data_IF_003565179155
#
_entry.id   IF_003565179155
#
_cell.length_a   1.000
_cell.length_b   1.000
_cell.length_c   1.000
_cell.angle_alpha   90.00
_cell.angle_beta   90.00
_cell.angle_gamma   90.00
#
_symmetry.space_group_name_H-M   'P 1'
#
loop_
_entity.id
_entity.type
_entity.pdbx_description
1 polymer ?
#
# COMPACT_ATOMS: atom_id res chain seq x y z
N UNK A 1 7.54 8.42 12.57
CA UNK A 1 7.76 7.55 11.48
C UNK A 1 5.74 7.22 11.13
N UNK A 2 5.73 7.68 9.83
CA UNK A 2 4.46 7.43 9.21
C UNK A 2 4.43 6.12 8.27
N UNK A 3 3.49 5.36 7.89
CA UNK A 3 3.36 4.64 6.85
C UNK A 3 2.02 4.10 6.63
N UNK A 4 2.20 4.54 4.93
CA UNK A 4 0.54 3.95 4.17
C UNK A 4 0.43 2.60 3.68
N UNK A 5 -0.67 2.41 4.02
CA UNK A 5 -1.44 1.20 3.33
C UNK A 5 -1.53 1.10 2.50
N UNK A 6 -1.45 0.71 1.07
CA UNK A 6 -2.76 0.09 0.13
C UNK A 6 -3.26 -1.08 0.18
N UNK A 7 -4.28 -0.82 0.65
CA UNK A 7 -5.17 -2.22 0.22
C UNK A 7 -5.68 -2.57 -1.22
N UNK A 8 -4.67 -3.73 -1.73
CA UNK A 8 -5.81 -4.59 -2.68
C UNK A 8 -6.52 -5.69 -2.37
N UNK A 9 -6.88 -5.49 -1.05
CA UNK A 9 -8.16 -6.58 -0.81
C UNK A 9 -7.51 -7.92 0.06
N UNK A 10 -6.32 -7.97 0.60
CA UNK A 10 -5.81 -9.20 1.37
C UNK A 10 -6.48 -8.98 2.41
N UNK A 11 -7.11 -10.18 3.10
CA UNK A 11 -7.21 -11.09 4.52
C UNK A 11 -6.28 -10.44 5.46
N UNK A 12 -5.23 -9.88 5.47
CA UNK A 12 -3.87 -9.87 6.14
C UNK A 12 -3.58 -8.06 6.51
N UNK A 13 -4.28 -7.25 5.33
CA UNK A 13 -4.36 -5.74 5.25
C UNK A 13 -4.20 -5.05 7.12
N UNK A 14 -5.16 -5.52 8.00
CA UNK A 14 -5.15 -5.23 8.93
C UNK A 14 -4.71 -5.74 10.00
N UNK A 15 -3.84 -6.88 9.88
CA UNK A 15 -2.65 -7.34 10.61
C UNK A 15 -1.22 -6.86 10.61
N UNK A 16 -1.21 -6.07 8.86
CA UNK A 16 0.26 -5.97 8.47
C UNK A 16 0.08 -4.69 9.26
N UNK A 17 -1.06 -3.71 9.23
CA UNK A 17 -1.42 -2.26 10.09
C UNK A 17 -1.03 -2.13 11.34
N UNK A 18 -1.75 -3.62 12.33
CA UNK A 18 -0.97 -3.58 13.53
C UNK A 18 0.15 -4.36 13.61
N UNK A 19 1.34 -4.80 12.67
CA UNK A 19 2.76 -5.03 13.05
C UNK A 19 3.48 -3.94 13.19
N UNK A 20 2.80 -2.90 12.33
CA UNK A 20 3.73 -1.62 11.75
C UNK A 20 3.63 -0.97 13.20
N UNK A 21 2.28 -0.93 14.08
CA UNK A 21 2.38 -0.15 15.34
C UNK A 21 2.60 -0.84 16.12
N UNK A 22 3.13 -2.21 16.20
CA UNK A 22 3.37 -3.05 17.66
C UNK A 22 5.45 -2.40 17.33
N UNK A 23 5.59 -2.02 16.03
CA UNK A 23 6.63 -1.74 16.14
C UNK A 23 7.23 -0.10 16.21
N UNK A 24 6.00 0.53 16.61
CA UNK A 24 5.75 1.94 16.85
C UNK A 24 5.80 3.11 16.18
N UNK A 25 5.62 2.60 14.68
CA UNK A 25 5.37 3.16 13.43
C UNK A 25 3.23 3.57 13.47
N UNK A 26 3.66 4.80 12.84
CA UNK A 26 1.66 5.18 12.71
C UNK A 26 1.33 4.20 11.07
N UNK A 27 0.16 4.28 11.20
CA UNK A 27 -0.02 3.21 10.05
C UNK A 27 -1.54 3.68 9.62
N UNK A 28 -1.83 4.01 8.64
CA UNK A 28 -2.90 4.34 7.82
C UNK A 28 -3.42 3.44 6.85
N UNK A 29 -4.84 2.65 6.61
CA UNK A 29 -4.67 2.02 5.95
C UNK A 29 -5.89 2.73 4.49
N UNK A 30 -5.23 2.69 3.41
CA UNK A 30 -6.35 3.40 2.24
C UNK A 30 -6.44 2.61 1.19
N UNK A 31 -7.76 2.37 0.31
CA UNK A 31 -7.77 1.88 -1.17
C UNK A 31 -6.47 1.59 -1.47
N UNK A 32 -6.50 0.68 -2.49
CA UNK A 32 -5.32 0.31 -3.49
C UNK A 32 -5.36 0.92 -4.32
N UNK A 33 -6.39 1.86 -4.87
CA UNK A 33 -6.80 2.81 -6.14
C UNK A 33 -6.41 4.22 -5.27
N UNK A 34 -6.11 4.56 -4.14
CA UNK A 34 -5.99 5.87 -3.75
C UNK A 34 -5.17 7.10 -5.05
N UNK A 35 -5.70 7.84 -5.13
CA UNK A 35 -4.72 8.94 -5.74
C UNK A 35 -3.31 9.68 -4.58
N UNK A 36 -2.61 9.35 -5.47
CA UNK A 36 -1.31 10.01 -4.86
C UNK A 36 -1.49 11.23 -4.01
N UNK A 37 -1.73 12.28 -4.52
CA UNK A 37 -2.38 13.44 -3.51
C UNK A 37 -3.16 12.78 -1.95
N UNK A 38 -3.71 11.50 -2.20
CA UNK A 38 -4.08 11.44 -0.75
C UNK A 38 -3.23 10.51 0.26
N UNK A 39 -2.42 9.73 -0.66
CA UNK A 39 -1.42 9.16 0.27
C UNK A 39 -0.09 10.09 0.98
N UNK A 40 0.15 11.28 -0.19
CA UNK A 40 0.72 12.49 0.11
C UNK A 40 0.95 13.48 1.08
N UNK A 41 -0.60 13.52 1.76
CA UNK A 41 -1.55 14.21 2.45
C UNK A 41 -1.39 13.59 4.09
N UNK A 42 -0.48 12.32 4.10
CA UNK A 42 -0.54 11.72 5.11
C UNK A 42 1.35 11.78 5.46
N UNK A 43 1.98 12.64 4.86
CA UNK A 43 3.38 12.84 4.73
C UNK A 43 3.93 11.25 5.12
N UNK A 44 4.14 10.60 4.62
CA UNK A 44 4.11 9.21 4.67
C UNK A 44 6.01 8.64 4.42
N UNK A 45 6.34 8.08 5.88
CA UNK A 45 8.02 7.96 5.51
C UNK A 45 8.17 6.12 4.43
N UNK A 46 7.13 5.99 4.37
CA UNK A 46 7.36 4.47 3.66
C UNK A 46 5.69 4.21 2.99
N UNK A 47 5.52 3.32 2.03
CA UNK A 47 4.29 2.94 1.74
C UNK A 47 4.52 1.43 1.27
N UNK A 48 3.87 0.40 1.74
CA UNK A 48 3.08 -1.42 1.86
C UNK A 48 2.30 -1.04 0.87
N UNK A 49 2.49 -1.68 -0.69
CA UNK A 49 1.69 -2.35 -1.53
C UNK A 49 0.91 -4.07 -0.52
N UNK A 50 -0.06 -3.75 -0.44
CA UNK A 50 -0.58 -5.39 0.10
C UNK A 50 -0.92 -6.08 -0.62
N UNK A 51 -1.14 -7.19 -0.52
CA UNK A 51 -1.74 -8.42 -1.52
C UNK A 51 -2.77 -8.39 -1.48
N UNK A 52 -3.69 -9.03 -2.66
CA UNK A 52 -5.17 -9.28 -2.85
C UNK A 52 -5.05 -10.38 -3.60
N UNK A 53 -6.38 -10.63 -3.82
CA UNK A 53 -6.74 -11.61 -4.13
C UNK A 53 -6.79 -12.08 -5.94
N UNK A 54 -6.97 -10.93 -6.14
CA UNK A 54 -7.24 -10.88 -7.73
C UNK A 54 -5.75 -10.79 -8.51
N UNK A 55 -5.65 -11.47 -9.78
CA UNK A 55 -4.09 -11.43 -10.53
C UNK A 55 -3.93 -10.12 -11.01
N UNK A 56 -2.61 -9.52 -11.30
CA UNK A 56 -2.37 -8.25 -11.70
C UNK A 56 -2.70 -8.38 -13.20
N UNK A 57 -2.47 -9.68 -13.55
CA UNK A 57 -3.21 -9.41 -15.18
C UNK A 57 -4.85 -9.30 -15.24
N UNK A 58 -5.42 -9.02 -14.65
CA UNK A 58 -6.90 -9.07 -14.93
C UNK A 58 -7.10 -7.53 -15.23
N UNK A 59 -8.38 -7.18 -16.05
CA UNK A 59 -8.05 -5.62 -16.37
C UNK A 59 -8.98 -4.90 -15.29
N UNK A 60 -9.48 -5.57 -14.44
CA UNK A 60 -10.37 -5.06 -13.46
C UNK A 60 -9.80 -5.17 -11.94
N UNK A 61 -8.48 -5.51 -12.02
CA UNK A 61 -7.65 -6.15 -10.57
C UNK A 61 -6.94 -4.34 -10.40
N UNK A 62 -7.27 -3.79 -8.90
CA UNK A 62 -7.15 -2.43 -8.51
C UNK A 62 -5.52 -2.55 -8.61
N UNK A 63 -5.13 -1.11 -8.84
CA UNK A 63 -3.82 -0.83 -9.42
C UNK A 63 -3.77 0.56 -8.56
N UNK A 64 -2.85 0.27 -8.11
CA UNK A 64 -2.17 1.91 -7.56
C UNK A 64 -2.02 3.22 -8.30
N UNK A 65 -1.90 4.45 -8.20
CA UNK A 65 -1.66 5.99 -8.97
C UNK A 65 -0.36 5.56 -9.22
N UNK A 66 0.08 5.37 -10.79
CA UNK A 66 1.47 5.19 -11.55
C UNK A 66 2.46 6.41 -10.93
N UNK A 67 1.81 7.44 -10.34
CA UNK A 67 2.55 8.68 -9.96
C UNK A 67 3.08 7.93 -8.49
N UNK A 68 2.62 7.31 -7.57
CA UNK A 68 3.04 6.68 -6.63
C UNK A 68 4.54 6.25 -6.33
N UNK A 69 5.21 5.90 -7.39
CA UNK A 69 6.57 5.38 -7.85
C UNK A 69 7.35 6.80 -8.13
N UNK A 70 6.76 7.50 -8.39
CA UNK A 70 7.67 9.20 -8.70
C UNK A 70 7.89 9.87 -7.34
N UNK A 71 7.40 9.21 -6.18
CA UNK A 71 7.28 9.47 -4.51
C UNK A 71 9.13 8.95 -4.52
N UNK A 72 9.91 9.69 -3.65
CA UNK A 72 10.97 9.81 -3.56
C UNK A 72 11.09 8.51 -1.87
N UNK A 73 10.11 7.85 -1.86
CA UNK A 73 9.58 6.72 -0.66
C UNK A 73 9.77 5.28 -1.13
N UNK A 74 10.16 4.49 0.22
CA UNK A 74 10.44 2.85 -0.10
C UNK A 74 9.47 2.74 0.24
N UNK A 75 9.24 1.56 -1.02
CA UNK A 75 8.02 0.89 -1.26
C UNK A 75 8.43 -0.50 -0.74
N UNK A 76 7.78 -1.56 -0.21
CA UNK A 76 7.42 -2.70 0.32
C UNK A 76 6.25 -3.53 -0.40
N UNK A 77 5.99 -4.27 -1.72
CA UNK A 77 5.21 -5.09 -1.84
C UNK A 77 5.19 -6.35 -1.59
N UNK A 78 4.10 -7.04 -1.00
CA UNK A 78 3.76 -7.63 -0.77
C UNK A 78 2.83 -9.30 -1.47
N UNK A 79 3.03 -9.92 -2.34
CA UNK A 79 2.64 -11.08 -2.72
C UNK A 79 1.74 -9.87 -4.11
N UNK A 80 0.64 -9.72 -4.34
CA UNK A 80 -0.40 -8.89 -5.64
C UNK A 80 0.66 -8.04 -5.55
N UNK A 81 1.18 -7.02 -4.36
CA UNK A 81 1.73 -5.76 -4.34
C UNK A 81 3.27 -5.81 -4.55
N UNK A 82 3.30 -6.84 -5.11
CA UNK A 82 5.03 -7.64 -5.31
C UNK A 82 4.74 -7.67 -6.74
N UNK A 83 4.05 -8.47 -7.45
CA UNK A 83 3.73 -8.85 -8.86
C UNK A 83 3.56 -7.24 -9.23
N UNK A 84 2.82 -6.17 -8.90
CA UNK A 84 2.82 -5.02 -9.55
C UNK A 84 3.59 -3.78 -9.44
N UNK A 85 4.78 -4.42 -8.80
CA UNK A 85 6.06 -4.02 -8.82
C UNK A 85 7.23 -4.13 -9.98
#
# INVERSE_FOLDING_TARGET
MSVVILDFGSQYTRLIARRIRELNAYSVILPGDAPVERIAAHDPHAVILSGGPASVLDPDAPRPDPRLFDLDLPILGICYGMQYL
#
